data_IF_190752225537
#
_entry.id   IF_190752225537
#
_cell.length_a   1.000
_cell.length_b   1.000
_cell.length_c   1.000
_cell.angle_alpha   90.00
_cell.angle_beta   90.00
_cell.angle_gamma   90.00
#
_symmetry.space_group_name_H-M   'P 1'
#
loop_
_entity.id
_entity.type
_entity.pdbx_description
1 polymer ?
#
# COMPACT_ATOMS: atom_id res chain seq x y z
N UNK A 1 -82.01 -14.19 -7.21
CA UNK A 1 -80.98 -14.21 -6.05
C UNK A 1 -79.76 -14.44 -6.90
N UNK A 2 -78.85 -13.29 -6.80
CA UNK A 2 -77.24 -13.30 -6.78
C UNK A 2 -76.32 -13.98 -5.59
N UNK A 3 -75.52 -14.34 -6.19
CA UNK A 3 -74.45 -14.63 -4.95
C UNK A 3 -73.29 -14.07 -5.03
N UNK A 4 -72.70 -13.10 -3.84
CA UNK A 4 -72.14 -12.24 -3.74
C UNK A 4 -70.34 -13.33 -3.91
N UNK A 5 -70.18 -13.05 -4.61
CA UNK A 5 -68.51 -13.68 -4.43
C UNK A 5 -67.32 -12.19 -4.42
N UNK A 6 -66.68 -12.17 -3.16
CA UNK A 6 -66.17 -11.01 -3.16
C UNK A 6 -64.71 -11.46 -3.49
N UNK A 7 -64.01 -10.97 -4.52
CA UNK A 7 -62.71 -10.99 -5.09
C UNK A 7 -61.95 -10.51 -4.20
N UNK A 8 -61.10 -10.65 -3.22
CA UNK A 8 -59.93 -10.08 -2.10
C UNK A 8 -58.75 -10.70 -2.86
N UNK A 9 -58.10 -9.78 -3.61
CA UNK A 9 -57.06 -9.37 -4.37
C UNK A 9 -55.80 -9.22 -3.20
N UNK A 10 -55.23 -10.24 -2.62
CA UNK A 10 -54.11 -9.77 -1.46
C UNK A 10 -52.82 -9.58 -2.97
N UNK A 11 -52.66 -8.23 -3.44
CA UNK A 11 -51.31 -7.97 -3.20
C UNK A 11 -50.82 -7.23 -1.97
N UNK A 12 -50.21 -8.17 -1.33
CA UNK A 12 -49.20 -6.94 -0.46
C UNK A 12 -48.10 -6.27 -1.10
N UNK A 13 -48.48 -5.28 -0.90
CA UNK A 13 -47.47 -3.98 -1.13
C UNK A 13 -46.60 -4.15 -0.40
N UNK A 14 -45.41 -5.19 -0.15
CA UNK A 14 -44.09 -4.75 0.66
C UNK A 14 -43.58 -3.92 -0.06
N UNK A 15 -43.73 -2.21 0.92
CA UNK A 15 -42.80 -1.52 0.79
C UNK A 15 -41.73 -1.92 0.75
N UNK A 16 -40.33 -2.02 -0.23
CA UNK A 16 -39.48 -2.53 -0.36
C UNK A 16 -38.42 -1.82 0.95
N UNK A 17 -37.92 -2.47 1.90
CA UNK A 17 -37.47 -2.43 3.25
C UNK A 17 -36.51 -0.91 2.55
N UNK A 18 -36.26 0.03 2.75
CA UNK A 18 -35.29 1.24 2.84
C UNK A 18 -34.36 0.72 3.17
N UNK A 19 -32.70 -0.39 2.62
CA UNK A 19 -31.68 -0.28 2.90
C UNK A 19 -31.26 1.06 4.08
N UNK A 20 -31.25 1.56 5.22
CA UNK A 20 -30.34 2.30 5.57
C UNK A 20 -28.87 1.99 5.73
N UNK A 21 -28.02 2.96 4.84
CA UNK A 21 -26.69 2.86 4.45
C UNK A 21 -25.86 2.86 6.29
N UNK A 22 -24.58 2.24 6.25
CA UNK A 22 -24.03 1.85 7.07
C UNK A 22 -23.61 3.19 7.95
N UNK A 23 -24.01 3.09 8.88
CA UNK A 23 -23.44 4.34 9.73
C UNK A 23 -21.59 4.17 10.13
N UNK A 24 -21.22 3.22 9.90
CA UNK A 24 -19.61 3.41 9.71
C UNK A 24 -19.20 3.49 7.86
N UNK A 25 -18.38 5.04 8.03
CA UNK A 25 -18.05 5.67 7.34
C UNK A 25 -16.40 6.06 7.33
N UNK A 26 -16.11 6.01 6.42
CA UNK A 26 -14.46 6.58 6.49
C UNK A 26 -14.18 8.06 7.12
N UNK A 27 -15.28 8.74 7.11
CA UNK A 27 -15.64 10.21 8.08
C UNK A 27 -15.63 9.84 9.71
N UNK A 28 -15.57 8.45 10.08
CA UNK A 28 -15.34 8.92 11.43
C UNK A 28 -14.06 8.07 11.74
N UNK A 29 -13.75 7.74 10.89
CA UNK A 29 -11.64 8.02 10.90
C UNK A 29 -11.05 9.46 10.90
N UNK A 30 -10.24 9.83 11.57
CA UNK A 30 -9.49 10.85 11.89
C UNK A 30 -8.57 11.33 10.77
N UNK A 31 -9.33 12.18 10.65
CA UNK A 31 -8.60 12.67 9.51
C UNK A 31 -7.36 13.89 9.93
N UNK A 32 -6.35 14.04 8.88
CA UNK A 32 -5.23 14.70 9.08
C UNK A 32 -4.80 15.23 7.53
N UNK A 33 -3.75 16.34 7.93
CA UNK A 33 -3.29 16.98 6.73
C UNK A 33 -2.45 16.05 5.17
N UNK A 34 -1.98 14.88 5.62
CA UNK A 34 -1.41 14.15 4.73
C UNK A 34 -2.53 13.78 4.23
N UNK A 35 -3.91 12.84 4.44
CA UNK A 35 -4.88 12.24 4.28
C UNK A 35 -5.66 13.51 3.45
N UNK A 36 -5.89 14.49 3.97
CA UNK A 36 -6.41 15.48 2.99
C UNK A 36 -5.48 16.19 1.76
N UNK A 37 -3.96 15.97 1.64
CA UNK A 37 -3.47 16.46 0.87
C UNK A 37 -3.51 15.60 -0.44
N UNK A 38 -3.46 13.72 -0.14
CA UNK A 38 -3.75 12.75 -0.99
C UNK A 38 -4.99 12.86 -1.38
N UNK A 39 -6.00 13.39 -0.75
CA UNK A 39 -7.42 12.96 -1.69
C UNK A 39 -7.14 14.36 -2.17
N UNK A 40 -6.82 15.50 -2.28
CA UNK A 40 -6.82 16.57 -2.86
C UNK A 40 -6.07 16.76 -3.90
N UNK A 41 -5.30 15.73 -4.13
CA UNK A 41 -4.27 15.48 -5.23
C UNK A 41 -4.52 13.77 -6.18
N UNK A 42 -5.53 13.52 -6.17
CA UNK A 42 -6.40 12.67 -6.78
C UNK A 42 -7.03 13.24 -8.25
N UNK A 43 -7.10 11.89 -9.05
CA UNK A 43 -7.67 13.03 -10.63
C UNK A 43 -8.83 13.83 -10.05
N UNK A 44 -9.16 14.90 -11.11
CA UNK A 44 -10.66 16.03 -10.58
C UNK A 44 -11.59 14.98 -10.52
N UNK A 45 -12.24 14.51 -11.46
CA UNK A 45 -13.11 13.83 -12.13
C UNK A 45 -13.37 12.33 -10.88
N UNK A 46 -12.62 11.86 -9.50
CA UNK A 46 -12.90 11.11 -8.90
C UNK A 46 -12.30 11.75 -7.62
N UNK A 47 -12.28 12.92 -7.54
CA UNK A 47 -11.89 13.66 -6.24
C UNK A 47 -12.37 13.87 -5.23
N UNK A 48 -14.20 13.91 -5.74
CA UNK A 48 -14.89 13.48 -4.62
C UNK A 48 -15.80 12.11 -4.25
N UNK A 49 -15.12 11.46 -5.01
CA UNK A 49 -15.33 9.73 -4.62
C UNK A 49 -14.56 9.18 -3.96
N UNK A 50 -13.25 9.52 -4.00
CA UNK A 50 -12.07 8.87 -3.08
C UNK A 50 -11.63 9.59 -1.73
N UNK A 51 -11.65 8.87 -0.72
CA UNK A 51 -11.48 9.14 0.52
C UNK A 51 -10.16 8.15 1.27
N UNK A 52 -8.95 9.07 1.07
CA UNK A 52 -7.99 8.46 2.37
C UNK A 52 -7.92 8.84 3.62
N UNK A 53 -7.41 7.48 4.08
CA UNK A 53 -7.10 7.87 5.24
C UNK A 53 -5.80 7.46 6.16
N UNK A 54 -4.83 8.04 6.78
CA UNK A 54 -3.41 7.64 7.52
C UNK A 54 -4.08 7.04 8.69
N UNK A 55 -4.18 5.83 8.69
CA UNK A 55 -5.03 5.01 10.37
C UNK A 55 -3.27 4.98 11.23
N UNK A 56 -2.38 4.93 10.64
CA UNK A 56 -0.78 4.35 11.45
C UNK A 56 -0.05 5.49 10.94
N UNK A 57 0.65 5.76 12.03
CA UNK A 57 1.69 7.31 12.33
C UNK A 57 2.57 7.04 13.23
N UNK A 58 3.71 6.24 13.03
CA UNK A 58 4.72 6.11 14.67
C UNK A 58 5.96 5.82 14.32
N UNK A 59 6.87 6.39 14.93
CA UNK A 59 8.77 6.04 15.00
C UNK A 59 8.92 4.51 15.08
N UNK A 60 9.42 3.68 14.24
CA UNK A 60 9.63 2.39 14.70
C UNK A 60 11.66 2.39 14.19
N UNK A 61 12.35 1.48 14.93
CA UNK A 61 13.36 0.72 14.83
C UNK A 61 13.07 -0.36 13.81
N UNK A 62 13.81 -0.13 13.00
CA UNK A 62 13.63 -1.33 12.13
C UNK A 62 14.45 -2.92 12.29
N UNK A 63 14.21 -3.88 12.36
CA UNK A 63 14.08 -5.09 12.73
C UNK A 63 15.00 -5.58 11.75
N UNK A 64 16.35 -6.30 11.88
CA UNK A 64 17.41 -6.64 11.67
C UNK A 64 17.31 -8.60 12.23
N UNK A 65 17.41 -9.45 10.73
CA UNK A 65 17.12 -10.60 10.86
C UNK A 65 18.80 -11.77 11.85
N UNK A 66 18.58 -12.59 12.65
CA UNK A 66 19.64 -13.26 13.61
C UNK A 66 20.54 -13.16 12.89
N UNK A 67 20.69 -14.17 12.08
CA UNK A 67 22.37 -14.52 10.59
C UNK A 67 22.63 -13.16 10.45
N UNK A 68 22.30 -12.17 10.16
CA UNK A 68 23.27 -11.26 9.45
C UNK A 68 23.11 -10.38 11.27
N UNK A 69 22.83 -10.36 12.11
CA UNK A 69 23.09 -9.60 13.41
C UNK A 69 24.35 -10.64 13.79
N UNK A 70 24.69 -11.78 13.98
CA UNK A 70 25.38 -12.95 14.57
C UNK A 70 26.29 -12.46 13.24
N UNK A 71 26.38 -12.80 11.79
CA UNK A 71 27.46 -12.43 11.17
C UNK A 71 28.52 -11.17 11.24
N UNK A 72 27.67 -9.64 11.30
CA UNK A 72 28.13 -8.84 11.83
C UNK A 72 28.88 -8.87 12.87
N UNK A 73 28.55 -9.49 14.19
CA UNK A 73 29.62 -9.16 15.20
C UNK A 73 30.26 -10.52 15.48
N UNK A 74 30.66 -11.30 14.41
CA UNK A 74 31.55 -12.22 14.42
C UNK A 74 32.51 -11.60 13.07
N UNK A 75 32.50 -10.37 12.52
CA UNK A 75 33.34 -9.91 11.32
C UNK A 75 33.47 -8.55 12.31
N UNK A 76 33.03 -7.92 13.20
CA UNK A 76 33.11 -6.67 13.74
C UNK A 76 32.77 -5.87 12.97
N UNK A 77 32.02 -5.99 11.73
CA UNK A 77 30.94 -4.90 10.94
C UNK A 77 30.04 -4.47 11.82
N UNK A 78 29.49 -3.28 11.58
CA UNK A 78 28.57 -2.91 12.30
C UNK A 78 27.04 -2.97 11.87
N UNK A 79 26.32 -3.30 12.63
CA UNK A 79 24.48 -3.74 12.41
C UNK A 79 24.37 -2.54 11.72
N UNK A 80 23.38 -2.75 10.51
CA UNK A 80 22.49 -1.93 9.65
C UNK A 80 21.64 -1.34 11.36
N UNK A 81 21.30 0.35 10.89
CA UNK A 81 20.79 0.21 12.20
C UNK A 81 19.74 1.92 11.05
N UNK A 82 18.38 1.47 11.43
CA UNK A 82 17.56 2.19 10.49
C UNK A 82 15.80 2.48 11.20
N UNK A 83 15.95 3.73 11.36
CA UNK A 83 14.69 4.43 11.71
C UNK A 83 13.99 5.37 10.97
N UNK A 84 12.67 4.73 10.77
CA UNK A 84 11.52 5.28 9.84
C UNK A 84 10.50 5.30 10.83
N UNK A 85 9.67 6.20 9.93
CA UNK A 85 7.95 6.22 10.34
C UNK A 85 7.30 5.43 9.28
N UNK A 86 6.47 4.38 10.03
CA UNK A 86 5.52 3.45 9.89
C UNK A 86 4.13 4.62 9.36
N UNK A 87 3.60 4.47 8.23
CA UNK A 87 2.08 5.02 7.97
C UNK A 87 1.46 3.90 7.41
N UNK A 88 0.57 3.60 7.93
CA UNK A 88 -0.69 2.56 6.92
C UNK A 88 -1.70 3.61 6.38
N UNK A 89 -2.39 3.29 5.60
CA UNK A 89 -3.36 4.20 4.60
C UNK A 89 -4.29 3.06 3.83
N UNK A 90 -5.66 3.73 4.29
CA UNK A 90 -6.59 3.35 3.63
C UNK A 90 -7.13 4.05 2.63
N UNK A 91 -7.84 3.17 1.70
CA UNK A 91 -8.52 4.01 0.48
C UNK A 91 -10.33 3.73 0.47
N UNK A 92 -10.92 4.74 0.56
CA UNK A 92 -12.41 4.42 0.32
C UNK A 92 -12.76 5.33 -1.08
N UNK A 93 -13.59 4.26 -1.46
CA UNK A 93 -14.68 4.53 -2.53
C UNK A 93 -16.16 5.06 -1.86
N UNK A 94 -16.94 6.68 -2.23
CA UNK A 94 -17.87 6.51 -1.72
C UNK A 94 -18.53 6.36 -2.83
N UNK A 95 -19.73 6.05 -2.32
CA UNK A 95 -20.87 5.53 -3.10
C UNK A 95 -21.17 6.80 -4.68
N UNK A 96 -21.52 6.42 -5.92
CA UNK A 96 -21.74 7.12 -6.45
C UNK A 96 -23.25 7.79 -6.54
N UNK A 97 -23.28 9.02 -6.28
CA UNK A 97 -24.90 9.69 -5.76
C UNK A 97 -25.57 9.55 -7.33
N UNK A 98 -25.05 9.73 -8.04
CA UNK A 98 -26.04 9.79 -9.38
C UNK A 98 -25.88 8.61 -10.04
N UNK A 99 -25.82 7.43 -9.67
CA UNK A 99 -26.04 6.45 -10.18
C UNK A 99 -27.48 5.60 -9.24
N UNK A 100 -28.39 6.40 -9.78
CA UNK A 100 -29.54 5.50 -9.36
C UNK A 100 -30.10 3.90 -9.74
N UNK A 101 -29.04 2.95 -9.18
CA UNK A 101 -29.65 1.64 -9.11
C UNK A 101 -29.89 0.90 -7.99
N UNK A 102 -31.27 0.40 -7.88
CA UNK A 102 -31.93 0.05 -7.01
C UNK A 102 -31.48 -0.99 -5.77
N UNK A 103 -30.52 -1.95 -6.62
CA UNK A 103 -29.89 -2.93 -5.43
C UNK A 103 -28.23 -2.59 -5.37
N UNK A 104 -28.32 -1.10 -5.04
CA UNK A 104 -26.72 -0.86 -4.71
C UNK A 104 -26.90 -0.27 -3.00
N UNK A 105 -26.85 -0.95 -2.68
CA UNK A 105 -26.01 -0.22 -1.12
C UNK A 105 -25.57 1.20 -1.07
N UNK A 106 -25.63 2.35 -0.35
CA UNK A 106 -24.98 3.31 -0.52
C UNK A 106 -23.89 3.79 0.59
N UNK A 107 -23.31 2.42 0.26
CA UNK A 107 -21.93 2.05 1.27
C UNK A 107 -20.47 2.47 0.63
N UNK A 108 -19.91 2.90 1.53
CA UNK A 108 -18.60 3.27 1.35
C UNK A 108 -17.75 2.11 0.65
N UNK A 109 -16.55 1.53 0.14
CA UNK A 109 -16.05 0.42 -0.24
C UNK A 109 -14.55 0.68 0.17
N UNK A 110 -14.28 -0.11 1.51
CA UNK A 110 -12.53 -0.05 1.42
C UNK A 110 -12.03 -0.77 -0.33
N UNK A 111 -11.45 -0.15 -0.81
CA UNK A 111 -10.81 -0.26 -2.54
C UNK A 111 -9.56 -0.26 -2.62
N UNK A 112 -8.55 -0.10 -1.95
CA UNK A 112 -6.53 -0.07 -2.42
C UNK A 112 -6.71 0.19 -0.36
N UNK A 113 -5.01 -0.27 -0.38
CA UNK A 113 -4.22 -0.41 1.19
C UNK A 113 -3.03 -0.46 1.01
N UNK A 114 -2.04 0.72 1.19
CA UNK A 114 -1.12 0.59 1.41
C UNK A 114 0.08 1.04 2.50
N UNK A 115 0.92 0.80 2.96
CA UNK A 115 1.96 1.01 4.15
C UNK A 115 3.33 1.50 3.41
N UNK A 116 3.83 2.74 3.93
CA UNK A 116 5.12 3.54 4.05
C UNK A 116 6.01 3.65 4.79
N UNK A 117 7.21 3.44 4.57
CA UNK A 117 8.41 3.52 5.46
C UNK A 117 9.22 5.30 5.07
N UNK A 118 8.89 6.24 5.92
CA UNK A 118 9.45 7.34 5.74
C UNK A 118 10.69 7.75 6.56
N UNK A 119 11.50 7.72 5.29
CA UNK A 119 12.84 8.06 5.94
C UNK A 119 13.19 9.64 6.18
N UNK A 120 13.23 10.01 7.60
CA UNK A 120 13.05 11.90 7.89
C UNK A 120 14.56 12.18 7.58
N UNK A 121 14.90 13.50 7.48
CA UNK A 121 15.83 14.03 7.25
C UNK A 121 16.70 14.32 8.69
N UNK A 122 18.08 13.71 8.69
CA UNK A 122 18.45 14.71 10.39
C UNK A 122 17.84 13.04 11.22
N UNK A 123 17.16 12.63 11.21
CA UNK A 123 16.64 11.42 12.69
C UNK A 123 17.11 10.03 11.75
N UNK A 124 17.87 10.02 10.46
CA UNK A 124 18.96 9.34 10.56
C UNK A 124 20.19 9.58 9.85
N UNK A 125 21.45 8.94 10.27
CA UNK A 125 22.49 9.29 9.85
C UNK A 125 23.23 8.48 8.37
N UNK A 126 21.77 7.50 7.95
CA UNK A 126 22.01 6.37 6.78
C UNK A 126 22.18 7.19 5.62
N UNK A 127 22.09 7.15 4.09
CA UNK A 127 22.29 6.90 2.74
C UNK A 127 20.58 7.07 2.68
N UNK A 128 19.90 6.83 3.53
CA UNK A 128 18.72 6.92 3.26
C UNK A 128 17.66 8.13 3.45
N UNK A 129 18.71 9.23 4.28
CA UNK A 129 17.73 10.30 4.44
C UNK A 129 17.32 10.96 3.34
N UNK A 130 15.60 11.32 3.27
CA UNK A 130 14.93 11.29 2.59
C UNK A 130 14.03 10.86 1.14
N UNK A 131 14.63 9.45 1.71
CA UNK A 131 13.79 8.60 0.83
C UNK A 131 12.41 7.94 1.50
N UNK A 132 11.50 7.73 0.67
CA UNK A 132 10.48 6.73 1.09
C UNK A 132 10.08 5.08 0.62
N UNK A 133 9.54 4.58 1.01
CA UNK A 133 9.95 3.38 0.41
C UNK A 133 8.36 2.82 0.68
N UNK A 134 7.59 2.27 -0.89
CA UNK A 134 6.52 1.61 -0.86
C UNK A 134 6.51 0.39 0.13
N UNK A 135 5.73 0.21 1.27
CA UNK A 135 6.31 -1.42 1.81
C UNK A 135 5.01 -2.54 1.22
N UNK A 136 4.14 -2.70 1.19
CA UNK A 136 2.97 -2.88 0.60
C UNK A 136 1.87 -2.60 -0.36
N UNK A 137 1.72 -2.86 -0.78
CA UNK A 137 0.36 -2.29 -1.83
C UNK A 137 -0.88 -3.39 -1.71
N UNK A 138 -1.78 -3.61 -2.09
CA UNK A 138 -3.34 -3.92 -2.45
C UNK A 138 -4.31 -3.76 -2.79
N UNK A 139 -4.88 -4.12 -3.59
CA UNK A 139 -6.34 -3.72 -4.01
C UNK A 139 -7.25 -4.99 -4.20
N UNK A 140 -9.21 -4.21 -3.79
CA UNK A 140 -10.10 -5.21 -4.39
C UNK A 140 -10.50 -4.97 -5.96
N UNK A 141 -10.86 -5.98 -6.24
CA UNK A 141 -11.98 -5.76 -7.55
C UNK A 141 -13.23 -5.50 -7.15
N UNK A 142 -13.74 -4.44 -6.75
CA UNK A 142 -14.88 -3.96 -6.64
C UNK A 142 -14.74 -2.66 -7.70
N UNK A 143 -14.13 -1.90 -8.13
CA UNK A 143 -13.93 -1.35 -9.14
C UNK A 143 -14.38 -1.77 -10.44
N UNK A 144 -15.43 -2.27 -11.27
CA UNK A 144 -15.26 -3.48 -12.31
C UNK A 144 -14.53 -2.09 -13.80
N UNK A 145 -15.18 -1.68 -13.95
CA UNK A 145 -15.15 -0.83 -15.25
C UNK A 145 -13.25 -0.42 -15.03
N UNK A 146 -12.54 -1.13 -15.69
CA UNK A 146 -11.37 -0.90 -16.09
C UNK A 146 -10.06 0.22 -16.30
N UNK A 147 -10.67 1.27 -16.76
CA UNK A 147 -10.52 2.81 -17.43
C UNK A 147 -10.86 3.32 -15.85
N UNK A 148 -11.73 3.88 -15.24
CA UNK A 148 -12.03 4.40 -13.86
C UNK A 148 -11.21 3.38 -12.66
N UNK A 149 -11.02 2.27 -12.93
CA UNK A 149 -10.27 1.41 -11.77
C UNK A 149 -8.34 2.31 -11.90
N UNK A 150 -7.84 1.85 -13.23
CA UNK A 150 -6.28 2.46 -13.90
C UNK A 150 -6.71 3.62 -13.21
N UNK A 151 -7.64 4.68 -13.42
CA UNK A 151 -7.16 6.18 -13.15
C UNK A 151 -7.41 6.36 -11.94
N UNK A 152 -8.04 5.37 -11.14
CA UNK A 152 -8.31 5.90 -9.40
C UNK A 152 -7.06 5.66 -8.98
N UNK A 153 -6.30 4.21 -9.11
CA UNK A 153 -5.10 3.58 -8.18
C UNK A 153 -3.87 3.84 -9.42
N UNK A 154 -3.98 4.33 -10.21
CA UNK A 154 -2.78 5.02 -10.84
C UNK A 154 -2.88 6.71 -9.52
N UNK A 155 -4.45 6.92 -9.43
CA UNK A 155 -3.99 8.22 -8.64
C UNK A 155 -3.82 8.22 -7.32
N UNK A 156 -3.77 7.05 -6.88
CA UNK A 156 -3.64 6.94 -5.79
C UNK A 156 -2.48 6.92 -5.62
N UNK A 157 -1.25 6.11 -6.22
CA UNK A 157 0.11 6.22 -6.11
C UNK A 157 0.66 7.27 -6.72
N UNK A 158 0.17 8.34 -7.56
CA UNK A 158 1.14 9.35 -7.92
C UNK A 158 0.73 10.34 -6.75
N UNK A 159 -0.48 10.36 -6.04
CA UNK A 159 -1.19 11.65 -5.13
C UNK A 159 0.08 11.26 -3.70
N UNK A 160 0.77 9.93 -3.47
CA UNK A 160 1.60 9.86 -2.61
C UNK A 160 2.77 10.18 -3.28
N UNK A 161 3.18 10.02 -4.24
CA UNK A 161 4.55 10.52 -4.99
C UNK A 161 4.84 12.16 -4.76
N UNK A 162 3.58 13.08 -5.55
CA UNK A 162 3.31 14.07 -5.24
C UNK A 162 3.91 14.62 -3.69
N UNK A 163 3.10 14.02 -2.79
CA UNK A 163 3.15 14.39 -1.56
C UNK A 163 4.27 14.22 -0.54
N UNK A 164 4.85 13.34 -1.00
CA UNK A 164 6.23 12.81 -0.26
C UNK A 164 7.21 13.93 -1.11
N UNK A 165 7.33 14.34 -2.41
CA UNK A 165 7.99 15.53 -2.72
C UNK A 165 7.70 16.50 -2.58
N UNK A 166 6.55 17.13 -2.09
CA UNK A 166 5.86 18.16 -1.16
C UNK A 166 6.59 18.12 0.66
N UNK A 167 6.75 16.99 1.08
CA UNK A 167 6.88 16.62 2.38
C UNK A 167 8.55 16.84 2.48
N UNK A 168 9.11 16.68 1.03
CA UNK A 168 10.47 16.89 1.15
C UNK A 168 11.42 15.85 1.12
N UNK A 169 10.92 14.86 0.67
CA UNK A 169 11.42 13.14 0.21
C UNK A 169 12.13 13.68 -1.72
N UNK A 170 12.79 12.84 -1.19
CA UNK A 170 13.75 13.18 -2.93
C UNK A 170 13.77 11.66 -3.71
N UNK A 171 13.80 10.50 -3.09
CA UNK A 171 13.48 9.23 -3.63
C UNK A 171 12.52 8.32 -3.12
N UNK A 172 11.32 7.82 -4.11
CA UNK A 172 10.87 6.69 -3.31
C UNK A 172 11.19 5.51 -3.94
N UNK A 173 11.62 4.59 -2.91
CA UNK A 173 11.92 3.31 -3.93
C UNK A 173 10.77 1.93 -3.46
N UNK A 174 10.83 1.07 -4.44
CA UNK A 174 9.86 0.05 -3.99
C UNK A 174 10.27 -1.15 -4.60
N UNK A 175 10.42 -2.62 -4.05
CA UNK A 175 10.00 -3.96 -4.78
C UNK A 175 9.00 -4.41 -5.33
N UNK A 176 9.11 -4.55 -6.62
CA UNK A 176 7.84 -5.14 -7.49
C UNK A 176 7.74 -6.81 -7.19
N UNK A 177 7.24 -6.79 -5.98
CA UNK A 177 6.24 -8.62 -6.19
C UNK A 177 4.90 -8.93 -6.56
N UNK A 178 4.83 -9.65 -7.62
CA UNK A 178 3.52 -10.17 -7.47
C UNK A 178 3.45 -11.32 -6.46
N UNK A 179 1.76 -11.41 -5.81
CA UNK A 179 1.52 -12.03 -4.55
C UNK A 179 1.79 -13.65 -5.27
N UNK A 180 1.69 -14.01 -6.14
CA UNK A 180 1.68 -15.24 -6.53
C UNK A 180 0.22 -15.73 -6.08
N UNK A 181 0.53 -16.14 -4.72
CA UNK A 181 -1.06 -17.05 -3.74
C UNK A 181 -1.16 -16.42 -3.04
N UNK A 182 -0.95 -15.86 -2.44
CA UNK A 182 -0.40 -14.97 -1.12
C UNK A 182 -1.42 -14.02 -1.14
N UNK A 183 -1.82 -13.41 0.03
CA UNK A 183 -2.83 -11.88 0.31
C UNK A 183 -1.43 -11.20 0.90
N UNK A 184 -1.50 -9.41 0.37
CA UNK A 184 -0.67 -8.62 0.65
C UNK A 184 -1.44 -7.83 2.07
N UNK A 185 -2.81 -7.36 1.34
CA UNK A 185 -3.77 -6.58 2.44
C UNK A 185 -4.90 -6.84 2.24
N UNK A 186 -5.69 -7.22 1.20
CA UNK A 186 -7.08 -7.90 1.58
C UNK A 186 -6.83 -9.32 2.02
N UNK A 187 -7.67 -10.06 2.65
CA UNK A 187 -8.10 -11.57 2.61
C UNK A 187 -9.26 -11.75 1.72
N UNK A 188 -8.97 -12.51 0.66
CA UNK A 188 -9.27 -12.91 -0.42
C UNK A 188 -9.72 -14.39 -0.73
N UNK A 189 -9.89 -15.32 -0.24
CA UNK A 189 -9.37 -16.70 -0.15
C UNK A 189 -10.95 -17.63 -1.35
N UNK A 190 -11.22 -16.69 -1.78
CA UNK A 190 -12.04 -17.13 -3.34
C UNK A 190 -11.64 -16.44 -4.52
N UNK A 191 -10.48 -15.87 -4.46
CA UNK A 191 -10.42 -14.74 -5.58
C UNK A 191 -9.34 -15.90 -6.41
N UNK A 192 -10.07 -15.60 -7.68
CA UNK A 192 -9.76 -16.63 -8.76
C UNK A 192 -7.88 -16.18 -9.18
N UNK A 193 -6.89 -16.92 -8.68
CA UNK A 193 -5.68 -16.87 -9.62
C UNK A 193 -5.23 -16.09 -10.53
N UNK A 194 -5.92 -16.51 -11.49
CA UNK A 194 -5.54 -15.80 -13.07
C UNK A 194 -6.22 -14.55 -12.52
N UNK A 195 -6.86 -13.96 -12.38
CA UNK A 195 -7.50 -12.58 -12.33
C UNK A 195 -6.53 -11.65 -11.43
N UNK A 196 -5.56 -12.45 -10.51
CA UNK A 196 -4.28 -11.67 -10.03
C UNK A 196 -3.38 -11.09 -11.26
N UNK A 197 -2.59 -10.30 -10.53
CA UNK A 197 -1.49 -9.84 -11.62
C UNK A 197 -0.21 -10.54 -11.70
N UNK A 198 0.02 -11.51 -12.65
CA UNK A 198 1.59 -12.08 -12.27
C UNK A 198 2.62 -10.75 -12.55
N UNK A 199 3.88 -11.35 -12.11
CA UNK A 199 4.99 -10.20 -12.18
C UNK A 199 5.06 -9.44 -13.27
N UNK A 200 5.38 -9.99 -14.55
CA UNK A 200 5.33 -9.05 -16.07
C UNK A 200 4.45 -8.00 -15.88
N UNK A 201 3.04 -8.07 -15.68
CA UNK A 201 1.64 -7.34 -15.81
C UNK A 201 1.95 -6.13 -14.69
N UNK A 202 2.48 -6.71 -13.76
CA UNK A 202 2.72 -5.75 -12.58
C UNK A 202 3.89 -4.95 -12.80
N UNK A 203 5.01 -5.49 -13.01
CA UNK A 203 5.60 -4.09 -13.69
C UNK A 203 5.25 -3.66 -14.85
N UNK A 204 5.04 -3.70 -15.38
CA UNK A 204 4.45 -2.75 -16.99
C UNK A 204 3.40 -1.99 -16.15
N UNK A 205 2.24 -2.48 -14.97
CA UNK A 205 1.40 -1.10 -14.49
C UNK A 205 2.31 -0.15 -13.59
N UNK A 206 3.35 -0.88 -12.99
CA UNK A 206 4.37 0.32 -11.83
C UNK A 206 4.94 1.18 -13.49
N UNK A 207 5.48 0.11 -14.39
CA UNK A 207 5.86 1.55 -15.37
C UNK A 207 5.06 2.14 -16.23
N UNK A 208 3.94 1.78 -16.36
CA UNK A 208 2.88 2.92 -16.88
C UNK A 208 2.37 4.23 -15.45
N UNK A 209 2.75 3.75 -14.26
CA UNK A 209 2.56 4.57 -13.34
C UNK A 209 3.76 5.67 -13.68
N UNK A 210 4.87 5.30 -13.37
CA UNK A 210 5.78 5.97 -13.17
C UNK A 210 6.22 6.87 -14.52
N UNK A 211 6.05 6.11 -16.07
CA UNK A 211 6.16 6.69 -17.29
C UNK A 211 4.95 8.45 -17.25
N UNK A 212 3.77 7.86 -16.24
CA UNK A 212 2.70 8.50 -16.40
C UNK A 212 2.76 10.15 -15.26
N UNK A 213 3.62 9.86 -14.22
CA UNK A 213 4.36 10.84 -13.78
C UNK A 213 5.68 11.33 -13.50
N UNK A 214 6.07 11.15 -14.78
CA UNK A 214 7.11 11.59 -15.54
C UNK A 214 6.72 13.25 -15.98
N UNK A 215 5.47 12.66 -17.14
CA UNK A 215 4.72 13.36 -18.08
C UNK A 215 4.28 14.28 -17.10
N UNK A 216 3.92 14.18 -16.01
CA UNK A 216 2.79 15.23 -15.40
C UNK A 216 3.65 16.41 -14.30
N UNK A 217 5.24 15.61 -14.47
CA UNK A 217 6.08 16.72 -13.60
C UNK A 217 6.33 16.45 -12.75
N UNK A 218 5.80 15.20 -11.67
CA UNK A 218 5.44 14.83 -10.82
C UNK A 218 7.04 13.58 -10.19
N UNK A 219 7.47 13.29 -10.97
CA UNK A 219 8.44 12.32 -11.37
C UNK A 219 9.73 12.83 -11.93
N UNK A 220 11.05 13.17 -11.79
CA UNK A 220 11.70 13.75 -12.39
C UNK A 220 12.46 12.49 -13.66
N UNK A 221 13.06 11.63 -12.38
CA UNK A 221 13.02 10.45 -13.44
C UNK A 221 13.47 8.61 -12.47
N UNK A 222 13.18 7.38 -13.32
CA UNK A 222 12.92 6.32 -12.62
C UNK A 222 13.77 5.40 -13.47
N UNK A 223 14.56 4.75 -12.59
CA UNK A 223 15.30 3.43 -13.23
C UNK A 223 14.61 2.02 -12.33
N UNK A 224 14.52 1.00 -12.68
CA UNK A 224 13.84 -0.11 -13.17
C UNK A 224 15.16 -1.32 -12.34
N UNK A 225 16.23 -0.53 -12.32
CA UNK A 225 17.21 -1.76 -11.69
C UNK A 225 18.39 -0.58 -10.72
N UNK A 226 18.96 -1.33 -9.83
CA UNK A 226 19.63 -0.58 -9.09
C UNK A 226 20.87 0.39 -9.67
N UNK A 227 21.02 1.67 -8.81
CA UNK A 227 22.59 2.48 -9.14
C UNK A 227 24.13 1.45 -9.08
N UNK A 228 24.59 1.79 -9.63
CA UNK A 228 25.89 0.57 -9.74
C UNK A 228 26.09 0.42 -8.40
N UNK A 229 26.19 -0.59 -8.10
CA UNK A 229 26.17 -1.30 -6.84
C UNK A 229 28.10 -2.08 -6.70
N UNK A 230 28.84 -1.81 -7.95
CA UNK A 230 30.02 -2.55 -7.76
C UNK A 230 30.91 -2.23 -7.11
N UNK A 231 30.94 -0.85 -6.76
CA UNK A 231 32.05 -0.07 -6.70
C UNK A 231 31.49 0.32 -4.74
N UNK A 232 30.39 -0.26 -4.44
CA UNK A 232 29.84 -0.44 -3.01
C UNK A 232 30.62 -1.26 -1.94
N UNK A 233 30.67 -0.70 -0.90
CA UNK A 233 31.50 -1.66 0.19
C UNK A 233 29.88 -2.57 0.87
N UNK A 234 30.23 -3.77 1.88
CA UNK A 234 29.74 -4.44 2.18
C UNK A 234 28.62 -3.88 3.45
N UNK A 235 29.15 -2.68 3.74
CA UNK A 235 28.76 -1.73 4.73
C UNK A 235 27.67 -1.12 3.79
N UNK A 236 28.10 -0.67 2.97
CA UNK A 236 27.06 0.50 2.11
C UNK A 236 26.00 -0.17 1.75
N UNK A 237 26.29 -1.54 1.07
CA UNK A 237 25.35 -2.29 0.64
C UNK A 237 24.39 -2.72 1.50
N UNK A 238 24.85 -3.04 2.76
CA UNK A 238 23.13 -3.15 3.51
C UNK A 238 22.72 -2.15 4.27
N UNK A 239 24.02 -0.97 4.18
CA UNK A 239 22.86 0.40 4.84
C UNK A 239 21.75 0.42 3.91
N UNK A 240 22.33 0.49 2.29
CA UNK A 240 21.36 1.08 1.61
C UNK A 240 20.17 -0.26 0.99
N UNK A 241 20.02 -1.40 1.21
CA UNK A 241 19.06 -2.39 0.72
C UNK A 241 18.91 -2.92 1.65
N UNK A 242 19.23 -2.89 2.95
CA UNK A 242 18.61 -3.89 4.12
C UNK A 242 17.32 -2.84 4.61
N UNK A 243 16.10 -2.87 4.53
CA UNK A 243 14.95 -2.05 4.43
C UNK A 243 13.91 -3.25 5.01
N UNK A 244 13.59 -2.93 6.71
CA UNK A 244 12.80 -3.60 6.98
C UNK A 244 11.52 -4.14 6.54
N UNK A 245 10.74 -5.10 6.48
CA UNK A 245 10.00 -5.94 6.14
C UNK A 245 10.33 -6.21 4.21
N UNK A 246 11.40 -5.70 3.62
CA UNK A 246 11.66 -5.73 2.28
C UNK A 246 12.03 -7.36 1.94
N UNK A 247 12.52 -7.09 0.59
CA UNK A 247 12.95 -8.25 -0.28
C UNK A 247 14.27 -8.90 0.49
N UNK A 248 15.47 -7.94 0.64
CA UNK A 248 16.70 -8.10 0.71
C UNK A 248 17.17 -8.91 2.22
N UNK A 249 15.95 -8.13 3.11
CA UNK A 249 16.12 -8.80 4.50
C UNK A 249 16.04 -10.14 4.26
N UNK A 250 15.12 -10.73 3.82
CA UNK A 250 14.98 -12.53 3.42
C UNK A 250 16.07 -13.07 2.61
N UNK A 251 16.22 -12.30 1.52
CA UNK A 251 17.53 -12.45 0.76
C UNK A 251 18.60 -12.84 1.44
N UNK A 252 19.12 -11.89 2.48
CA UNK A 252 20.45 -11.98 3.17
C UNK A 252 20.40 -12.89 3.83
N UNK A 253 19.22 -13.23 4.64
CA UNK A 253 19.09 -14.46 6.15
C UNK A 253 19.27 -15.79 4.83
N UNK A 254 19.11 -16.05 3.84
CA UNK A 254 18.95 -17.28 3.21
C UNK A 254 20.28 -17.76 2.74
N UNK A 255 21.19 -15.93 1.97
CA UNK A 255 22.76 -16.32 1.64
C UNK A 255 23.34 -16.81 2.79
N UNK A 256 23.02 -16.29 3.95
CA UNK A 256 23.93 -16.27 5.23
C UNK A 256 23.34 -17.89 6.13
N UNK A 257 22.46 -18.85 5.31
CA UNK A 257 22.49 -19.84 6.03
C UNK A 257 23.43 -20.87 5.60
N UNK A 258 24.69 -20.67 4.68
CA UNK A 258 25.89 -20.67 4.40
C UNK A 258 26.51 -19.60 4.95
N UNK A 259 27.71 -20.91 5.40
CA UNK A 259 29.33 -19.86 6.26
C UNK A 259 30.00 -19.43 5.23
N UNK A 260 30.35 -18.01 5.61
CA UNK A 260 30.93 -17.11 4.38
C UNK A 260 32.01 -16.28 5.08
N UNK A 261 32.57 -15.44 4.30
CA UNK A 261 33.04 -14.31 4.15
C UNK A 261 32.56 -13.26 4.10
N UNK A 262 32.46 -11.86 4.68
CA UNK A 262 33.02 -10.70 4.13
C UNK A 262 33.08 -10.26 2.65
N UNK A 263 33.91 -10.87 1.86
CA UNK A 263 33.98 -10.65 0.94
C UNK A 263 33.20 -11.53 -0.16
N UNK A 264 32.78 -12.77 0.51
CA UNK A 264 32.20 -13.30 -0.81
C UNK A 264 30.39 -13.01 -0.10
N UNK A 265 29.91 -12.65 0.88
CA UNK A 265 28.57 -11.59 0.91
C UNK A 265 28.69 -11.00 0.48
N UNK A 266 29.52 -9.64 -0.15
CA UNK A 266 29.68 -8.46 -0.40
C UNK A 266 29.46 -8.74 -2.04
N UNK A 267 30.03 -9.92 -2.65
CA UNK A 267 30.43 -10.43 -4.23
C UNK A 267 28.55 -10.93 -4.66
N UNK A 268 28.08 -11.69 -4.11
CA UNK A 268 27.30 -12.57 -3.95
C UNK A 268 25.92 -11.23 -3.87
N UNK A 269 25.84 -10.51 -3.14
CA UNK A 269 24.71 -9.30 -2.93
C UNK A 269 25.19 -7.95 -4.35
N UNK A 270 26.53 -7.62 -4.34
CA UNK A 270 26.77 -7.06 -5.80
C UNK A 270 26.38 -7.70 -7.18
N UNK A 271 25.93 -9.21 -7.32
CA UNK A 271 25.62 -9.59 -8.06
C UNK A 271 24.24 -10.07 -8.58
N UNK A 272 23.85 -10.21 -7.27
CA UNK A 272 21.96 -10.23 -7.53
C UNK A 272 21.48 -9.00 -7.22
N UNK A 273 21.89 -7.73 -7.03
CA UNK A 273 21.29 -6.78 -6.77
C UNK A 273 21.60 -5.96 -8.15
N UNK A 274 22.92 -6.03 -9.21
CA UNK A 274 22.89 -6.31 -10.54
C UNK A 274 22.10 -7.06 -11.59
N UNK A 275 21.51 -8.14 -11.07
CA UNK A 275 20.63 -9.23 -11.80
C UNK A 275 19.00 -8.60 -11.56
N UNK A 276 19.02 -7.58 -10.13
CA UNK A 276 17.63 -7.03 -9.79
C UNK A 276 16.55 -6.25 -10.98
N UNK A 277 15.80 -6.86 -12.07
CA UNK A 277 14.89 -6.11 -11.77
C UNK A 277 13.70 -5.66 -11.71
N UNK A 278 13.15 -6.44 -10.53
CA UNK A 278 12.01 -5.79 -10.14
C UNK A 278 11.61 -4.51 -9.14
N UNK A 279 13.13 -4.25 -8.55
CA UNK A 279 13.18 -2.39 -7.95
C UNK A 279 12.96 -1.39 -9.16
N UNK A 280 12.72 -0.66 -8.29
CA UNK A 280 12.17 0.38 -8.74
C UNK A 280 12.89 1.41 -7.74
N UNK A 281 13.78 2.58 -8.38
CA UNK A 281 14.08 3.74 -7.49
C UNK A 281 13.64 4.44 -8.53
N UNK A 282 13.01 6.13 -7.91
CA UNK A 282 12.10 6.90 -8.41
C UNK A 282 12.13 8.19 -7.53
N UNK A 283 13.17 9.09 -8.23
CA UNK A 283 13.69 10.37 -7.93
C UNK A 283 12.27 11.18 -8.55
N UNK A 284 11.77 11.86 -7.47
CA UNK A 284 10.55 12.95 -7.02
C UNK A 284 11.58 14.40 -7.93
N UNK A 285 10.24 15.18 -8.29
CA UNK A 285 10.27 16.31 -8.95
C UNK A 285 10.56 17.56 -7.60
N UNK A 286 10.75 18.25 -7.39
CA UNK A 286 11.38 19.52 -6.16
C UNK A 286 9.45 19.96 -6.60
N UNK A 287 8.98 19.87 -4.98
CA UNK A 287 7.77 20.90 -4.72
C UNK A 287 8.05 21.83 -4.05
N UNK A 288 6.63 22.95 -3.91
CA UNK A 288 6.64 23.38 -2.90
C UNK A 288 6.28 22.88 -1.28
N UNK A 289 7.70 22.67 -0.73
CA UNK A 289 7.54 22.06 0.63
C UNK A 289 6.85 22.49 1.71
N UNK A 290 5.74 21.57 2.15
CA UNK A 290 4.59 21.27 3.14
C UNK A 290 5.11 20.93 4.59
N UNK A 291 4.83 21.29 5.82
CA UNK A 291 5.47 20.78 6.90
C UNK A 291 4.73 19.55 7.03
N UNK A 292 5.15 18.36 7.23
CA UNK A 292 4.11 17.30 7.85
C UNK A 292 4.09 17.20 9.04
N UNK A 293 2.56 17.89 9.47
CA UNK A 293 2.12 17.78 10.73
C UNK A 293 1.18 17.13 11.35
N UNK A 294 1.30 15.60 10.34
CA UNK A 294 0.89 14.59 10.60
C UNK A 294 0.88 13.89 12.05
N UNK A 295 -0.51 13.75 12.98
CA UNK A 295 -0.23 13.61 14.54
C UNK A 295 0.61 11.91 14.57
N UNK A 296 0.98 11.80 15.64
CA UNK A 296 1.62 10.38 15.74
C UNK A 296 0.05 9.82 15.77
N UNK A 297 0.15 8.06 15.12
CA UNK A 297 -0.92 8.24 15.24
C UNK A 297 0.00 6.26 15.49
N UNK A 298 -0.92 5.98 17.04
CA UNK A 298 0.08 4.78 17.25
C UNK A 298 -0.83 3.39 17.05
N UNK A 299 0.29 2.42 16.04
CA UNK A 299 -0.75 1.29 15.89
C UNK A 299 -1.39 0.31 16.93
N UNK A 300 -2.63 0.23 16.19
CA UNK A 300 -3.31 -0.78 16.78
C UNK A 300 -2.82 -2.36 16.32
N UNK A 301 -3.31 -3.85 17.32
CA UNK A 301 -3.38 -4.85 16.73
C UNK A 301 -3.63 -4.93 15.34
N UNK A 302 -4.48 -4.38 14.68
CA UNK A 302 -4.75 -4.61 13.23
C UNK A 302 -3.62 -3.82 12.91
N UNK A 303 -3.09 -2.50 12.70
CA UNK A 303 -2.38 -1.76 11.52
C UNK A 303 -1.00 -1.87 11.66
N UNK A 304 -1.10 -3.01 13.01
CA UNK A 304 0.81 -3.20 13.02
C UNK A 304 1.57 -3.36 12.16
N UNK A 305 1.45 -4.28 11.35
CA UNK A 305 1.88 -4.87 10.22
C UNK A 305 1.15 -5.88 9.00
N UNK A 306 1.46 -6.04 7.88
CA UNK A 306 0.64 -6.69 7.03
C UNK A 306 0.14 -7.93 7.93
N UNK A 307 0.75 -8.79 8.34
CA UNK A 307 0.46 -9.98 8.98
C UNK A 307 -0.78 -9.96 9.94
N UNK A 308 -0.85 -9.02 10.70
CA UNK A 308 -1.55 -8.55 11.55
C UNK A 308 -3.06 -8.18 11.06
N UNK A 309 -2.99 -7.10 10.10
CA UNK A 309 -4.29 -6.70 9.26
C UNK A 309 -4.82 -7.74 8.62
N UNK A 310 -3.98 -8.77 8.27
CA UNK A 310 -4.68 -10.38 7.23
C UNK A 310 -5.24 -10.94 8.59
N UNK A 311 -4.33 -11.31 9.65
CA UNK A 311 -5.16 -12.25 10.84
C UNK A 311 -6.35 -11.63 11.51
N UNK A 312 -6.57 -10.31 11.78
CA UNK A 312 -7.77 -9.73 12.03
C UNK A 312 -9.03 -10.03 11.05
N UNK A 313 -8.31 -9.73 9.95
CA UNK A 313 -9.28 -10.04 9.09
C UNK A 313 -9.78 -11.53 8.85
N UNK A 314 -8.83 -12.56 9.28
CA UNK A 314 -9.18 -14.05 9.20
C UNK A 314 -10.37 -14.07 10.80
N UNK A 315 -9.42 -13.81 11.37
CA UNK A 315 -10.47 -14.21 12.91
C UNK A 315 -12.31 -13.43 12.76
N UNK A 316 -11.23 -12.38 12.37
CA UNK A 316 -13.07 -11.44 12.46
C UNK A 316 -13.80 -11.94 11.20
N UNK A 317 -13.47 -12.97 10.54
CA UNK A 317 -14.64 -13.19 9.16
C UNK A 317 -14.81 -12.34 7.94
N UNK A 318 -13.62 -11.03 8.05
CA UNK A 318 -13.28 -9.61 7.03
C UNK A 318 -13.45 -10.78 5.91
N UNK A 319 -14.24 -10.48 4.37
CA UNK A 319 -14.19 -11.07 2.86
C UNK A 319 -14.17 -9.58 1.90
N UNK A 320 -13.74 -9.83 1.03
CA UNK A 320 -13.67 -8.90 -0.42
C UNK A 320 -14.38 -9.37 -1.70
N UNK A 321 -14.99 -10.77 -1.38
CA UNK A 321 -14.80 -11.45 -2.56
C UNK A 321 -16.41 -11.01 -3.11
N UNK A 322 -17.06 -10.25 -2.60
CA UNK A 322 -18.21 -9.90 -3.69
C UNK A 322 -18.69 -8.51 -2.39
N UNK A 323 -19.84 -8.02 -3.07
CA UNK A 323 -20.25 -6.48 -2.64
C UNK A 323 -20.45 -6.47 -1.84
N UNK A 324 -21.54 -7.33 -1.48
CA UNK A 324 -22.17 -7.33 0.23
C UNK A 324 -21.12 -7.67 1.36
N UNK A 325 -19.77 -8.33 1.08
CA UNK A 325 -19.20 -9.04 1.92
C UNK A 325 -17.96 -7.45 2.17
N UNK A 326 -17.78 -6.95 0.62
CA UNK A 326 -16.85 -5.77 1.04
C UNK A 326 -17.28 -4.57 1.98
N UNK A 327 -18.85 -4.66 1.56
CA UNK A 327 -19.37 -3.06 2.47
C UNK A 327 -19.25 -3.57 3.50
N UNK A 328 -19.75 -5.09 4.25
CA UNK A 328 -19.49 -5.46 5.76
C UNK A 328 -18.23 -5.21 6.21
N UNK A 329 -17.29 -5.63 5.32
CA UNK A 329 -16.40 -5.93 6.19
C UNK A 329 -15.56 -4.43 5.92
N UNK A 330 -15.80 -3.36 4.91
CA UNK A 330 -15.23 -2.03 5.12
C UNK A 330 -16.05 -1.35 6.03
N UNK A 331 -17.44 -1.51 7.01
CA UNK A 331 -17.83 -1.03 7.94
C UNK A 331 -17.62 -1.90 8.90
N UNK A 332 -17.04 -2.54 9.02
CA UNK A 332 -16.36 -3.82 10.25
C UNK A 332 -14.88 -3.42 10.48
N UNK A 333 -14.17 -2.88 9.82
CA UNK A 333 -12.70 -2.54 9.39
C UNK A 333 -12.59 -0.72 9.94
N UNK A 334 -13.69 0.15 10.29
CA UNK A 334 -13.66 1.66 10.40
C UNK A 334 -14.59 0.95 11.67
#
# INVERSE_FOLDING_TARGET
MPRNGLGTNWRMQMQKARVLGTKYTSSLLPTNRMSEKLTNAMPEAYKNQVEIRVVANEMRNGTIGERLTDFCKKYNIAVPQHKFRYKMILVFLKPDEAEEDQDKTNDEALIFIYTVHEFVAGEETTPKSKWTVLGYLDSNRYITDGIKRQLIFQGIVLSYFLYAASAGYEMCHFWCAAPGNDNYLFNDPMLNKKLRPDQIRLLKWYSNILNSGKTRGIIKKWEGKSVDSKGMSLQDLLEKFYLDGGYWPKRIEKILEKEMKPEKLREELVKEISNDSDAFFVDLSKQDLIKDSTPVIPTMDMTRSKEDFLAVQVQSGLRYSTNRLLWYSTARTI
#
